data_IF_807781309894
#
_entry.id   IF_807781309894
#
_cell.length_a   1.000
_cell.length_b   1.000
_cell.length_c   1.000
_cell.angle_alpha   90.00
_cell.angle_beta   90.00
_cell.angle_gamma   90.00
#
_symmetry.space_group_name_H-M   'P 1'
#
loop_
_entity.id
_entity.type
_entity.pdbx_description
1 polymer ?
#
# COMPACT_ATOMS: atom_id res chain seq x y z
N UNK A 1 -6.52 -19.87 -14.04
CA UNK A 1 -6.10 -18.64 -13.90
C UNK A 1 -5.00 -18.18 -12.97
N UNK A 2 -5.04 -18.01 -11.67
CA UNK A 2 -3.78 -18.18 -10.98
C UNK A 2 -2.52 -19.10 -11.49
N UNK A 3 -2.42 -19.86 -11.33
CA UNK A 3 -1.15 -20.23 -12.47
C UNK A 3 -0.67 -20.21 -13.40
N UNK A 4 -1.62 -19.48 -14.11
CA UNK A 4 -0.83 -18.26 -15.70
C UNK A 4 -0.24 -17.20 -15.05
N UNK A 5 -0.85 -16.40 -14.01
CA UNK A 5 -0.70 -14.90 -13.48
C UNK A 5 0.35 -15.49 -12.87
N UNK A 6 0.68 -16.57 -11.72
CA UNK A 6 2.05 -17.19 -11.32
C UNK A 6 3.46 -16.79 -12.26
N UNK A 7 2.65 -17.69 -13.77
CA UNK A 7 3.99 -18.11 -14.69
C UNK A 7 4.66 -16.53 -15.56
N UNK A 8 3.52 -16.11 -15.64
CA UNK A 8 3.80 -14.57 -15.59
C UNK A 8 4.83 -13.20 -15.21
N UNK A 9 4.38 -13.89 -13.53
CA UNK A 9 4.92 -12.92 -12.91
C UNK A 9 6.40 -13.32 -12.65
N UNK A 10 6.54 -14.58 -12.62
CA UNK A 10 7.74 -15.60 -12.97
C UNK A 10 8.87 -15.18 -13.92
N UNK A 11 8.44 -15.02 -15.03
CA UNK A 11 8.90 -14.39 -16.00
C UNK A 11 9.08 -13.02 -16.08
N UNK A 12 8.73 -11.91 -15.46
CA UNK A 12 9.06 -10.93 -15.00
C UNK A 12 9.70 -11.05 -14.45
N UNK A 13 10.10 -11.89 -13.47
CA UNK A 13 11.07 -11.82 -12.43
C UNK A 13 12.74 -12.33 -12.99
N UNK A 14 12.80 -12.49 -13.93
CA UNK A 14 13.49 -13.24 -14.62
C UNK A 14 14.41 -12.25 -15.37
N UNK A 15 13.18 -11.12 -16.10
CA UNK A 15 13.35 -10.14 -16.99
C UNK A 15 13.65 -8.68 -16.10
N UNK A 16 13.44 -8.35 -14.48
CA UNK A 16 13.34 -7.78 -14.54
C UNK A 16 14.82 -6.65 -14.20
N UNK A 17 16.30 -8.03 -13.86
CA UNK A 17 17.20 -7.79 -13.70
C UNK A 17 18.34 -7.48 -15.07
N UNK A 18 17.42 -7.49 -16.47
CA UNK A 18 18.04 -7.59 -17.15
C UNK A 18 18.39 -6.05 -17.36
N UNK A 19 19.56 -5.64 -17.84
CA UNK A 19 19.81 -3.75 -17.60
C UNK A 19 19.13 -3.27 -18.86
N UNK A 20 19.15 -3.85 -19.85
CA UNK A 20 18.43 -3.45 -21.12
C UNK A 20 16.89 -2.90 -20.70
N UNK A 21 16.14 -3.32 -19.86
CA UNK A 21 14.86 -3.62 -19.53
C UNK A 21 14.85 -2.30 -18.17
N UNK A 22 16.05 -2.31 -17.27
CA UNK A 22 16.16 -1.66 -16.51
C UNK A 22 16.02 0.04 -16.49
N UNK A 23 17.12 -0.11 -17.71
CA UNK A 23 16.98 1.21 -18.27
C UNK A 23 15.78 2.26 -19.25
N UNK A 24 14.92 1.12 -19.50
CA UNK A 24 13.67 1.83 -20.41
C UNK A 24 12.49 2.07 -19.76
N UNK A 25 12.44 1.01 -18.69
CA UNK A 25 11.43 1.01 -17.97
C UNK A 25 11.55 1.49 -15.91
N UNK A 26 12.57 1.34 -15.81
CA UNK A 26 13.13 1.69 -14.39
C UNK A 26 13.73 0.58 -13.44
N UNK A 27 13.93 0.81 -12.52
CA UNK A 27 14.19 -0.29 -11.26
C UNK A 27 13.15 -0.49 -10.47
N UNK A 28 13.01 -2.03 -10.14
CA UNK A 28 11.62 -2.32 -9.12
C UNK A 28 12.08 -2.85 -8.04
N UNK A 29 13.03 -2.62 -7.14
CA UNK A 29 13.95 -2.82 -5.98
C UNK A 29 12.80 -1.90 -5.13
N UNK A 30 13.07 -2.57 -3.74
CA UNK A 30 12.30 -1.87 -3.04
C UNK A 30 13.23 -0.69 -2.12
N UNK A 31 12.86 0.61 -1.69
CA UNK A 31 13.34 1.82 -1.32
C UNK A 31 13.95 1.24 0.41
N UNK A 32 14.89 2.37 0.67
CA UNK A 32 15.09 1.68 2.38
C UNK A 32 14.10 2.48 3.19
N UNK A 33 13.79 1.55 4.29
CA UNK A 33 12.58 1.63 4.80
C UNK A 33 13.07 2.73 5.93
N UNK A 34 14.14 3.06 6.53
CA UNK A 34 14.87 4.09 7.31
C UNK A 34 14.80 5.20 6.51
N UNK A 35 14.62 5.60 5.28
CA UNK A 35 14.83 7.57 4.78
C UNK A 35 13.78 7.91 5.50
N UNK A 36 14.16 9.13 5.93
CA UNK A 36 13.46 10.53 6.39
C UNK A 36 12.96 11.07 5.24
N UNK A 37 11.91 11.48 4.91
CA UNK A 37 11.36 11.86 3.73
C UNK A 37 11.99 13.52 3.30
N UNK A 38 12.73 14.25 4.62
CA UNK A 38 13.43 15.73 4.37
C UNK A 38 14.75 15.62 3.81
N UNK A 39 15.43 14.17 4.31
CA UNK A 39 16.34 14.37 3.85
C UNK A 39 16.34 13.39 1.92
N UNK A 40 15.44 12.70 1.55
CA UNK A 40 15.56 11.76 0.27
C UNK A 40 14.49 13.17 0.05
N UNK A 41 14.22 13.81 -0.43
CA UNK A 41 13.54 14.87 -1.45
C UNK A 41 14.88 15.38 -2.27
N UNK A 42 15.85 15.66 -1.39
CA UNK A 42 16.25 16.12 -2.75
C UNK A 42 16.95 15.06 -3.41
N UNK A 43 17.59 13.81 -3.18
CA UNK A 43 17.88 12.53 -4.17
C UNK A 43 16.74 11.76 -4.80
N UNK A 44 15.84 12.44 -4.62
CA UNK A 44 14.61 11.35 -5.15
C UNK A 44 14.25 11.98 -6.32
N UNK A 45 14.03 10.99 -7.81
CA UNK A 45 14.16 11.05 -9.29
C UNK A 45 13.22 11.63 -9.96
N UNK A 46 12.36 11.45 -8.60
CA UNK A 46 10.55 11.95 -9.26
C UNK A 46 10.31 13.38 -8.97
N UNK A 47 10.14 13.99 -9.91
CA UNK A 47 9.77 15.28 -10.02
C UNK A 47 8.07 15.68 -8.66
N UNK A 48 8.24 16.85 -8.15
CA UNK A 48 7.28 17.59 -7.36
C UNK A 48 5.87 17.38 -8.47
N UNK A 49 4.97 16.75 -7.51
CA UNK A 49 3.33 16.72 -8.43
C UNK A 49 2.21 17.08 -7.78
N UNK A 50 3.15 17.56 -6.45
CA UNK A 50 1.68 18.10 -5.52
C UNK A 50 1.45 19.53 -6.17
N UNK A 51 1.95 20.25 -7.24
CA UNK A 51 1.26 21.20 -7.62
C UNK A 51 0.41 21.33 -8.88
N UNK A 52 0.35 20.37 -9.06
CA UNK A 52 -0.66 19.59 -10.51
C UNK A 52 -0.56 20.49 -11.39
N UNK A 53 0.82 20.34 -11.77
CA UNK A 53 0.77 21.65 -13.22
C UNK A 53 0.57 20.80 -14.70
N UNK A 54 0.27 19.27 -14.47
CA UNK A 54 -0.34 19.02 -15.05
C UNK A 54 -1.56 18.04 -15.04
N UNK A 55 -2.76 17.54 -15.41
CA UNK A 55 -4.16 16.78 -15.70
C UNK A 55 -3.74 15.65 -15.02
N UNK A 56 -2.05 15.06 -15.44
CA UNK A 56 -1.78 13.65 -14.62
C UNK A 56 -1.01 13.86 -13.47
N UNK A 57 -0.60 15.22 -13.35
CA UNK A 57 -0.35 15.53 -11.27
C UNK A 57 -1.30 15.39 -10.73
N UNK A 58 -2.51 16.11 -11.23
CA UNK A 58 -3.80 15.83 -10.43
C UNK A 58 -4.38 14.45 -10.04
N UNK A 59 -4.07 13.43 -11.11
CA UNK A 59 -4.51 12.06 -10.66
C UNK A 59 -3.57 11.65 -9.75
N UNK A 60 -2.06 11.71 -9.67
CA UNK A 60 -1.24 11.04 -9.07
C UNK A 60 -1.39 11.77 -7.33
N UNK A 61 -1.74 13.26 -7.55
CA UNK A 61 -1.88 13.30 -6.22
C UNK A 61 -3.75 12.45 -5.57
N UNK A 62 -4.18 12.72 -6.71
CA UNK A 62 -5.84 11.86 -6.07
C UNK A 62 -5.12 10.84 -5.60
N UNK A 63 -4.59 9.93 -6.62
CA UNK A 63 -4.21 8.25 -6.01
C UNK A 63 -3.21 8.29 -4.80
N UNK A 64 -2.08 9.17 -4.72
CA UNK A 64 -1.44 9.03 -3.66
C UNK A 64 -1.31 9.57 -2.07
N UNK A 65 -2.57 10.58 -2.18
CA UNK A 65 -2.68 11.02 -0.67
C UNK A 65 -4.16 11.29 -0.38
N UNK A 66 -5.41 10.81 -1.49
CA UNK A 66 -6.31 10.43 -1.27
C UNK A 66 -6.78 8.63 -1.08
N UNK A 67 -6.10 8.12 -1.48
CA UNK A 67 -6.68 6.84 -1.69
C UNK A 67 -6.69 6.19 -0.01
N UNK A 68 -5.38 6.21 0.75
CA UNK A 68 -5.92 6.10 1.86
C UNK A 68 -6.74 6.22 2.94
N UNK A 69 -7.46 7.20 2.86
CA UNK A 69 -8.96 7.42 3.59
C UNK A 69 -9.62 6.95 3.08
N UNK A 70 -9.81 6.71 1.52
CA UNK A 70 -10.46 5.49 0.69
C UNK A 70 -10.87 4.50 1.15
N UNK A 71 -9.49 3.70 1.13
CA UNK A 71 -9.30 2.06 1.88
C UNK A 71 -9.59 2.04 2.97
N UNK A 72 -9.24 3.27 4.21
CA UNK A 72 -10.04 2.97 5.45
C UNK A 72 -11.47 2.80 5.22
N UNK A 73 -12.08 3.73 4.65
CA UNK A 73 -13.48 3.31 4.14
C UNK A 73 -14.16 2.45 3.90
N UNK A 74 -13.74 1.21 3.39
CA UNK A 74 -13.41 0.13 2.58
C UNK A 74 -13.22 -0.86 3.75
N UNK A 75 -12.49 -0.87 4.46
CA UNK A 75 -12.18 -1.73 5.77
C UNK A 75 -13.64 -1.50 6.82
N UNK A 76 -13.46 -0.11 6.41
CA UNK A 76 -14.66 0.02 8.01
C UNK A 76 -16.42 -0.62 6.97
N UNK A 77 -16.65 -0.48 5.85
CA UNK A 77 -18.09 -1.53 5.23
C UNK A 77 -18.00 -2.58 5.38
N UNK A 78 -16.23 -3.13 5.10
CA UNK A 78 -16.43 -4.58 5.52
C UNK A 78 -16.61 -5.21 7.22
N UNK A 79 -15.99 -4.13 7.42
CA UNK A 79 -16.30 -4.25 9.10
C UNK A 79 -17.83 -4.54 9.43
N UNK A 80 -18.47 -3.62 8.83
CA UNK A 80 -20.10 -3.69 8.82
C UNK A 80 -21.20 -3.89 8.31
N UNK A 81 -21.04 -4.65 7.14
CA UNK A 81 -21.59 -5.33 6.17
C UNK A 81 -22.19 -6.83 6.67
N UNK A 82 -21.52 -7.91 7.63
CA UNK A 82 -21.94 -8.93 7.98
C UNK A 82 -21.63 -8.56 9.64
N UNK A 83 -22.50 -9.66 10.75
CA UNK A 83 -22.37 -9.06 11.39
C UNK A 83 -21.61 -10.95 11.68
N UNK A 84 -20.29 -10.82 12.35
CA UNK A 84 -19.12 -11.86 12.52
C UNK A 84 -18.22 -11.43 13.34
N UNK A 85 -17.56 -12.29 14.77
CA UNK A 85 -16.58 -11.76 15.38
C UNK A 85 -15.59 -10.99 15.05
N UNK A 86 -15.72 -11.88 13.30
CA UNK A 86 -14.25 -11.44 12.67
C UNK A 86 -14.32 -9.96 12.32
N UNK A 87 -15.00 -9.48 12.60
CA UNK A 87 -15.69 -8.09 11.86
C UNK A 87 -15.24 -6.92 13.12
N UNK A 88 -15.00 -7.23 14.63
CA UNK A 88 -14.52 -6.30 15.07
C UNK A 88 -13.25 -5.87 15.20
N UNK A 89 -11.98 -6.88 14.71
CA UNK A 89 -11.14 -6.57 14.01
C UNK A 89 -10.29 -5.48 13.28
N UNK A 90 -11.51 -5.01 12.41
CA UNK A 90 -11.65 -4.85 11.10
C UNK A 90 -12.17 -2.59 11.67
N UNK A 91 -13.11 -3.06 12.06
CA UNK A 91 -13.77 -1.64 13.00
C UNK A 91 -12.43 -1.18 14.14
N UNK A 92 -11.73 -2.09 15.03
CA UNK A 92 -10.14 -1.61 15.86
C UNK A 92 -9.46 -0.96 14.95
N UNK A 93 -9.24 -1.69 14.16
CA UNK A 93 -7.99 -1.28 13.11
C UNK A 93 -8.53 -0.15 12.22
N UNK A 94 -9.68 0.08 11.88
CA UNK A 94 -10.54 1.23 11.09
C UNK A 94 -10.48 2.68 11.69
N UNK A 95 -10.71 2.43 12.87
CA UNK A 95 -10.82 3.74 13.77
C UNK A 95 -9.42 3.80 14.75
N UNK A 96 -8.96 3.30 14.65
CA UNK A 96 -7.02 3.13 15.21
C UNK A 96 -6.13 4.34 13.78
N UNK A 97 -6.82 3.34 12.60
CA UNK A 97 -5.84 4.29 11.69
C UNK A 97 -6.60 5.81 11.38
N UNK A 98 -8.14 5.82 12.01
CA UNK A 98 -8.66 7.13 11.40
C UNK A 98 -8.44 8.45 12.67
N UNK A 99 -7.88 7.81 13.76
CA UNK A 99 -7.39 9.02 14.78
C UNK A 99 -6.23 9.07 14.81
N UNK A 100 -5.36 7.95 14.65
CA UNK A 100 -3.65 8.28 14.28
C UNK A 100 -3.03 8.48 12.84
N UNK A 101 -4.08 8.16 11.95
CA UNK A 101 -3.71 8.11 10.26
C UNK A 101 -2.55 9.57 10.27
N UNK A 102 -3.43 10.94 10.75
CA UNK A 102 -2.38 11.77 10.10
C UNK A 102 -0.88 11.95 10.73
N UNK A 103 -1.04 11.76 12.16
CA UNK A 103 0.51 11.82 12.52
C UNK A 103 1.20 10.39 12.29
N UNK A 104 0.85 9.27 12.01
CA UNK A 104 1.23 8.15 11.76
C UNK A 104 1.97 8.31 9.80
N UNK A 105 1.05 8.96 8.96
CA UNK A 105 1.63 9.44 7.78
C UNK A 105 2.56 10.06 7.78
N UNK A 106 3.51 11.29 9.01
CA UNK A 106 4.10 12.09 9.21
C UNK A 106 5.71 10.84 10.05
N UNK A 107 5.22 9.93 10.59
CA UNK A 107 6.64 9.65 11.05
C UNK A 107 7.53 8.49 9.95
N UNK A 108 8.46 7.91 9.87
CA UNK A 108 8.81 7.04 8.90
C UNK A 108 8.03 6.26 8.73
N UNK A 109 8.15 5.82 7.25
CA UNK A 109 7.42 4.65 6.70
C UNK A 109 7.30 3.21 7.17
N UNK A 110 8.64 3.00 8.40
CA UNK A 110 8.62 1.46 8.42
C UNK A 110 7.64 1.51 9.54
N UNK A 111 6.96 2.33 10.56
CA UNK A 111 6.10 2.55 11.29
C UNK A 111 4.78 1.85 11.00
N UNK A 112 4.25 2.64 9.84
CA UNK A 112 3.08 2.40 9.40
C UNK A 112 2.81 1.33 8.57
N UNK A 113 4.03 0.68 7.90
CA UNK A 113 4.23 -0.81 6.97
C UNK A 113 3.94 -1.49 8.19
N UNK A 114 4.80 -1.72 9.17
CA UNK A 114 4.40 -2.52 10.21
C UNK A 114 2.81 -2.72 10.06
N UNK A 115 2.41 -2.03 10.81
CA UNK A 115 0.77 -1.61 11.36
C UNK A 115 -0.38 -2.04 10.19
N UNK A 116 0.30 -1.97 8.84
CA UNK A 116 -0.34 -2.87 7.31
C UNK A 116 0.13 -3.67 7.06
N UNK A 117 0.79 -4.39 7.12
CA UNK A 117 1.45 -6.27 7.35
C UNK A 117 0.32 -6.29 9.13
N UNK A 118 0.77 -6.13 9.67
CA UNK A 118 -0.52 -7.48 11.06
C UNK A 118 -1.91 -6.92 10.27
N UNK A 119 -2.54 -6.05 9.61
CA UNK A 119 -3.39 -5.99 8.65
C UNK A 119 -3.92 -6.66 7.87
N UNK A 120 -3.05 -6.70 6.52
CA UNK A 120 -2.90 -7.71 5.87
C UNK A 120 -3.06 -9.55 6.62
N UNK A 121 -2.30 -9.50 7.54
CA UNK A 121 -2.44 -10.78 8.20
C UNK A 121 -3.07 -11.17 8.70
N UNK A 122 -3.63 -10.33 9.60
CA UNK A 122 -5.33 -10.39 9.98
C UNK A 122 -6.59 -10.86 9.22
N UNK A 123 -6.68 -10.37 8.03
CA UNK A 123 -7.29 -10.30 6.38
C UNK A 123 -7.04 -11.88 6.07
N UNK A 124 -5.76 -12.43 5.81
CA UNK A 124 -5.82 -13.38 5.31
C UNK A 124 -6.05 -14.24 6.35
N UNK A 125 -5.62 -14.39 7.62
CA UNK A 125 -6.64 -14.82 9.21
C UNK A 125 -7.62 -15.28 8.82
N UNK A 126 -8.60 -14.15 8.73
CA UNK A 126 -9.86 -14.18 8.58
C UNK A 126 -10.65 -14.79 7.19
N UNK A 127 -9.95 -14.59 6.18
CA UNK A 127 -10.51 -15.73 4.82
C UNK A 127 -10.04 -17.06 5.00
N UNK A 128 -8.94 -17.56 5.52
CA UNK A 128 -8.70 -18.77 6.12
C UNK A 128 -9.69 -19.10 7.22
N UNK A 129 -9.87 -18.61 8.06
CA UNK A 129 -10.84 -19.02 9.20
C UNK A 129 -12.46 -19.44 8.92
N UNK A 130 -12.56 -18.31 7.99
CA UNK A 130 -14.08 -18.45 6.94
C UNK A 130 -13.89 -19.58 5.98
N UNK A 131 -12.90 -19.83 5.70
CA UNK A 131 -13.01 -21.10 4.53
C UNK A 131 -13.03 -22.46 5.26
N UNK A 132 -12.62 -22.56 6.50
CA UNK A 132 -12.49 -23.79 7.31
C UNK A 132 -14.18 -23.96 8.37
N UNK A 133 -14.44 -22.51 8.73
CA UNK A 133 -15.28 -22.88 9.49
C UNK A 133 -16.88 -22.68 8.76
#
# INVERSE_FOLDING_TARGET
>A
MLLLCASLQRQIFEDENKAAVRIMAGDNVEICMNLDAASFSQHNPVPDFIHCRSYLDMSKVMIFSYLFWFVLTIIFITGTTRISIFCMGYLVACFYFLLFGGDLLLKPIKSILRYWDWLIAYNVFVITMKNIL
#
